data_IF_861470745031
#
_entry.id   IF_861470745031
#
_cell.length_a   1.000
_cell.length_b   1.000
_cell.length_c   1.000
_cell.angle_alpha   90.00
_cell.angle_beta   90.00
_cell.angle_gamma   90.00
#
_symmetry.space_group_name_H-M   'P 1'
#
loop_
_entity.id
_entity.type
_entity.pdbx_description
1 polymer ?
#
# COMPACT_ATOMS: atom_id res chain seq x y z
N UNK A 1 -93.76 -34.39 46.45
CA UNK A 1 -92.53 -35.54 47.21
C UNK A 1 -92.35 -35.57 45.74
N UNK A 2 -91.19 -34.72 45.68
CA UNK A 2 -90.86 -35.47 44.25
C UNK A 2 -88.89 -36.03 43.93
N UNK A 3 -88.82 -36.81 44.17
CA UNK A 3 -86.87 -36.86 44.03
C UNK A 3 -86.66 -36.55 42.85
N UNK A 4 -85.77 -35.96 42.42
CA UNK A 4 -84.86 -35.44 41.80
C UNK A 4 -83.70 -36.15 41.87
N UNK A 5 -83.44 -37.27 40.48
CA UNK A 5 -81.90 -37.90 40.55
C UNK A 5 -81.10 -37.35 39.51
N UNK A 6 -80.03 -36.70 39.89
CA UNK A 6 -78.84 -36.32 39.15
C UNK A 6 -77.68 -37.36 39.13
N UNK A 7 -78.00 -37.72 37.56
CA UNK A 7 -76.89 -38.76 37.38
C UNK A 7 -75.65 -37.56 36.35
N UNK A 8 -74.66 -38.07 37.32
CA UNK A 8 -73.02 -37.08 37.50
C UNK A 8 -72.35 -38.09 36.47
N UNK A 9 -72.18 -37.74 34.59
CA UNK A 9 -71.47 -37.91 33.89
C UNK A 9 -70.36 -38.21 34.57
N UNK A 10 -69.47 -38.79 34.34
CA UNK A 10 -68.08 -38.40 34.29
C UNK A 10 -67.84 -38.66 33.07
N UNK A 11 -66.94 -37.47 31.84
CA UNK A 11 -66.46 -37.76 31.12
C UNK A 11 -64.84 -38.25 31.19
N UNK A 12 -64.68 -39.33 30.84
CA UNK A 12 -63.17 -39.52 31.04
C UNK A 12 -62.60 -39.50 29.55
N UNK A 13 -61.83 -38.51 29.24
CA UNK A 13 -60.56 -37.52 28.31
C UNK A 13 -59.57 -38.58 28.82
N UNK A 14 -59.32 -39.78 27.99
CA UNK A 14 -58.27 -40.44 27.58
C UNK A 14 -57.15 -39.55 26.63
N UNK A 15 -56.13 -39.20 27.61
CA UNK A 15 -55.36 -38.21 27.30
C UNK A 15 -54.35 -39.71 26.35
N UNK A 16 -53.79 -39.24 25.03
CA UNK A 16 -53.52 -39.65 24.26
C UNK A 16 -52.15 -39.73 24.35
N UNK A 17 -50.83 -40.30 24.80
CA UNK A 17 -49.83 -40.01 24.89
C UNK A 17 -48.96 -39.46 23.85
N UNK A 18 -48.73 -38.30 24.10
CA UNK A 18 -48.13 -36.95 22.83
C UNK A 18 -46.62 -37.83 23.25
N UNK A 19 -46.09 -38.19 21.85
CA UNK A 19 -44.90 -38.44 21.23
C UNK A 19 -43.72 -37.38 21.73
N UNK A 20 -43.73 -36.51 22.58
CA UNK A 20 -42.69 -36.21 22.53
C UNK A 20 -41.31 -36.17 22.11
N UNK A 21 -41.33 -36.11 20.31
CA UNK A 21 -40.26 -36.08 19.71
C UNK A 21 -39.09 -35.44 20.46
N UNK A 22 -38.36 -36.05 21.32
CA UNK A 22 -37.13 -35.54 21.88
C UNK A 22 -36.49 -34.51 20.54
N UNK A 23 -35.82 -33.52 20.68
CA UNK A 23 -35.26 -32.75 19.82
C UNK A 23 -34.01 -33.41 19.95
N UNK A 24 -33.68 -33.42 18.73
CA UNK A 24 -32.33 -34.44 18.54
C UNK A 24 -31.38 -33.37 19.04
N UNK A 25 -30.23 -33.96 19.77
CA UNK A 25 -29.36 -33.56 20.80
C UNK A 25 -28.37 -33.13 20.11
N UNK A 26 -28.25 -32.92 18.67
CA UNK A 26 -27.20 -32.21 17.76
C UNK A 26 -27.86 -31.82 16.77
N UNK A 27 -28.24 -30.53 16.14
CA UNK A 27 -28.95 -29.92 14.66
C UNK A 27 -27.45 -30.30 13.28
N UNK A 28 -26.40 -30.37 13.61
CA UNK A 28 -24.83 -29.94 13.55
C UNK A 28 -24.71 -31.34 13.88
N UNK A 29 -23.57 -32.09 12.66
CA UNK A 29 -22.17 -33.06 13.33
C UNK A 29 -21.45 -31.87 13.50
N UNK A 30 -20.49 -32.20 14.56
CA UNK A 30 -19.11 -31.88 14.98
C UNK A 30 -18.27 -33.06 14.25
N UNK A 31 -16.96 -32.86 14.18
CA UNK A 31 -15.69 -33.46 13.54
C UNK A 31 -15.49 -33.90 14.77
N UNK A 32 -15.38 -35.60 14.55
CA UNK A 32 -14.33 -36.44 15.47
C UNK A 32 -12.99 -36.20 15.34
N UNK A 33 -12.61 -36.71 16.57
CA UNK A 33 -11.47 -36.55 17.14
C UNK A 33 -9.87 -36.42 16.44
N UNK A 34 -10.14 -37.43 15.30
CA UNK A 34 -9.18 -38.01 14.48
C UNK A 34 -9.35 -36.89 13.13
N UNK A 35 -8.76 -35.59 13.26
CA UNK A 35 -8.50 -35.10 12.21
C UNK A 35 -7.50 -36.12 10.69
N UNK A 36 -7.88 -36.14 10.37
CA UNK A 36 -6.73 -36.50 8.81
C UNK A 36 -6.04 -35.43 8.13
N UNK A 37 -5.34 -34.50 8.10
CA UNK A 37 -4.36 -33.39 8.14
C UNK A 37 -3.07 -33.76 6.95
N UNK A 38 -3.36 -33.01 5.79
CA UNK A 38 -2.49 -32.86 5.09
C UNK A 38 -1.13 -32.38 5.50
N UNK A 39 0.25 -33.23 5.96
CA UNK A 39 1.01 -32.53 6.80
C UNK A 39 1.45 -30.84 6.05
N UNK A 40 1.48 -30.97 4.64
CA UNK A 40 2.28 -29.83 4.45
C UNK A 40 1.27 -28.13 4.81
N UNK A 41 -0.25 -28.49 4.74
CA UNK A 41 -1.28 -27.66 4.32
C UNK A 41 -1.25 -27.30 6.36
N UNK A 42 -0.76 -27.99 7.42
CA UNK A 42 -0.59 -27.82 8.14
C UNK A 42 0.64 -27.22 8.48
N UNK A 43 2.15 -27.87 8.17
CA UNK A 43 3.19 -26.90 8.30
C UNK A 43 2.63 -25.33 7.56
N UNK A 44 2.60 -25.07 6.36
CA UNK A 44 1.82 -23.94 6.00
C UNK A 44 0.62 -23.33 7.02
N UNK A 45 -0.27 -23.84 7.29
CA UNK A 45 -1.26 -23.07 8.16
C UNK A 45 -0.08 -22.28 9.76
N UNK A 46 0.72 -23.48 10.04
CA UNK A 46 1.45 -23.11 11.35
C UNK A 46 2.59 -22.15 11.23
N UNK A 47 3.05 -21.91 9.72
CA UNK A 47 4.17 -21.05 9.32
C UNK A 47 3.08 -19.52 9.32
N UNK A 48 1.93 -19.71 8.85
CA UNK A 48 1.48 -18.12 8.63
C UNK A 48 0.55 -17.93 9.88
N UNK A 49 0.68 -18.41 10.59
CA UNK A 49 -0.53 -18.39 12.20
C UNK A 49 1.02 -17.72 13.28
N UNK A 50 1.82 -18.39 12.86
CA UNK A 50 3.54 -18.18 13.65
C UNK A 50 3.76 -16.40 13.00
N UNK A 51 4.09 -16.35 11.93
CA UNK A 51 3.96 -15.33 11.46
C UNK A 51 3.21 -14.36 11.94
N UNK A 52 1.62 -14.44 12.01
CA UNK A 52 1.03 -13.12 12.03
C UNK A 52 1.27 -12.95 14.08
N UNK A 53 1.49 -13.46 14.26
CA UNK A 53 1.45 -13.64 15.85
C UNK A 53 2.96 -12.80 16.03
N UNK A 54 3.60 -12.98 15.42
CA UNK A 54 5.31 -12.14 15.68
C UNK A 54 4.68 -10.73 15.10
N UNK A 55 3.89 -10.31 14.28
CA UNK A 55 3.78 -9.21 13.47
C UNK A 55 3.05 -8.28 13.73
N UNK A 56 1.98 -8.54 13.98
CA UNK A 56 0.62 -8.36 14.42
C UNK A 56 0.75 -6.98 15.26
N UNK A 57 1.90 -7.40 16.46
CA UNK A 57 1.76 -6.15 17.21
C UNK A 57 2.60 -4.87 17.22
N UNK A 58 3.81 -4.72 16.10
CA UNK A 58 4.05 -3.99 14.78
C UNK A 58 3.18 -3.10 14.13
N UNK A 59 1.69 -3.74 13.99
CA UNK A 59 1.23 -2.84 12.67
C UNK A 59 0.17 -2.03 13.32
N UNK A 60 -0.26 -0.80 12.94
CA UNK A 60 -0.93 -0.08 13.88
C UNK A 60 -1.75 0.17 13.31
N UNK A 61 -3.34 0.66 13.80
CA UNK A 61 -4.54 1.64 13.08
C UNK A 61 -4.42 2.68 13.05
N UNK A 62 -4.24 3.70 11.90
CA UNK A 62 -4.68 4.96 12.06
C UNK A 62 -5.97 5.68 11.66
N UNK A 63 -6.38 6.36 12.79
CA UNK A 63 -7.69 7.46 12.63
C UNK A 63 -6.75 8.90 12.73
N UNK A 64 -7.68 9.37 11.17
CA UNK A 64 -6.88 10.77 10.76
C UNK A 64 -8.17 11.58 11.03
N UNK A 65 -8.16 12.65 11.86
CA UNK A 65 -9.57 13.60 11.92
C UNK A 65 -8.63 14.59 10.80
N UNK A 66 -9.98 14.96 10.07
CA UNK A 66 -9.52 16.11 8.94
C UNK A 66 -9.96 18.04 9.82
N UNK A 67 -9.71 19.25 9.20
CA UNK A 67 -10.76 20.26 9.76
C UNK A 67 -12.19 19.52 9.78
N UNK A 68 -12.85 20.55 10.46
CA UNK A 68 -14.58 20.42 10.43
C UNK A 68 -14.59 20.99 8.81
N UNK A 69 -16.05 20.60 8.56
CA UNK A 69 -16.11 20.73 7.12
C UNK A 69 -15.85 20.04 5.93
N UNK A 70 -14.95 19.57 5.77
CA UNK A 70 -14.10 19.03 4.43
C UNK A 70 -13.81 17.13 4.95
N UNK A 71 -15.24 16.34 4.64
CA UNK A 71 -14.88 15.18 4.27
C UNK A 71 -14.63 14.60 2.72
N UNK A 72 -12.95 14.94 3.05
CA UNK A 72 -12.74 14.27 1.54
C UNK A 72 -12.39 13.00 1.83
N UNK A 73 -13.58 11.92 1.75
CA UNK A 73 -14.17 10.60 1.62
C UNK A 73 -12.90 9.99 0.55
N UNK A 74 -12.68 9.10 -0.15
CA UNK A 74 -12.06 8.85 -1.42
C UNK A 74 -13.61 8.99 -2.58
N UNK A 75 -13.58 8.64 -3.56
CA UNK A 75 -15.01 9.03 -4.47
C UNK A 75 -15.65 7.63 -4.16
N UNK A 76 -14.99 6.30 -3.26
CA UNK A 76 -16.17 5.15 -3.50
C UNK A 76 -16.35 4.76 -2.34
N UNK A 77 -15.82 5.83 -1.09
CA UNK A 77 -15.97 5.33 0.46
C UNK A 77 -17.65 4.94 0.80
N UNK A 78 -17.77 3.96 1.41
CA UNK A 78 -19.34 3.59 1.72
C UNK A 78 -19.66 4.66 2.37
N UNK A 79 -20.83 5.24 3.06
CA UNK A 79 -21.59 6.55 3.70
C UNK A 79 -21.10 5.89 4.90
N UNK A 80 -20.52 6.79 5.93
CA UNK A 80 -20.64 7.01 7.27
C UNK A 80 -21.78 6.97 7.95
N UNK A 81 -22.21 6.62 8.82
CA UNK A 81 -23.03 6.13 9.74
C UNK A 81 -23.26 7.64 10.45
N UNK A 82 -24.37 7.99 10.36
CA UNK A 82 -24.72 9.21 10.90
C UNK A 82 -24.76 9.43 12.21
N UNK A 83 -23.80 10.55 12.94
CA UNK A 83 -23.32 10.58 14.37
C UNK A 83 -21.93 10.34 14.51
N UNK A 84 -21.19 9.81 13.95
CA UNK A 84 -19.73 9.50 14.19
C UNK A 84 -19.24 10.48 13.19
N UNK A 85 -17.88 10.82 13.98
CA UNK A 85 -17.08 11.93 13.45
C UNK A 85 -16.23 11.89 12.19
N UNK A 86 -16.36 12.61 11.28
CA UNK A 86 -15.90 12.60 9.87
C UNK A 86 -14.30 11.84 10.03
N UNK A 87 -13.74 10.72 10.25
CA UNK A 87 -12.62 10.53 10.40
C UNK A 87 -11.83 9.50 9.29
N UNK A 88 -10.54 9.91 8.36
CA UNK A 88 -10.29 8.44 7.75
C UNK A 88 -9.31 7.17 8.39
N UNK A 89 -9.76 6.19 7.90
CA UNK A 89 -8.89 4.76 8.54
C UNK A 89 -7.59 4.85 8.08
N UNK A 90 -6.48 3.80 7.82
CA UNK A 90 -5.49 3.63 7.33
C UNK A 90 -4.35 2.83 8.55
N UNK A 91 -3.61 2.03 8.13
CA UNK A 91 -2.43 1.53 8.77
C UNK A 91 -1.09 2.12 8.97
N UNK A 92 -0.31 1.68 9.81
CA UNK A 92 0.64 1.81 9.24
C UNK A 92 1.95 0.50 9.86
N UNK A 93 3.14 0.60 10.41
CA UNK A 93 3.71 0.07 10.92
C UNK A 93 5.05 0.35 11.71
N UNK A 94 5.84 -0.17 13.04
CA UNK A 94 6.67 0.35 13.96
C UNK A 94 8.01 -0.27 13.46
N UNK A 95 8.66 0.72 12.80
CA UNK A 95 10.04 0.72 12.33
C UNK A 95 11.26 1.03 13.43
N UNK A 96 10.52 1.97 14.36
CA UNK A 96 11.43 1.77 15.29
C UNK A 96 11.22 2.01 16.86
N UNK A 97 11.97 1.22 18.23
CA UNK A 97 11.01 0.78 19.12
C UNK A 97 10.54 1.90 19.70
N UNK A 98 11.38 3.55 19.63
CA UNK A 98 10.88 4.33 20.28
C UNK A 98 9.58 5.05 19.30
N UNK A 99 8.68 4.45 19.01
CA UNK A 99 7.51 4.88 18.17
C UNK A 99 7.18 5.76 16.73
N UNK A 100 8.98 5.11 16.07
CA UNK A 100 9.01 5.46 14.83
C UNK A 100 8.17 4.71 13.52
N UNK A 101 7.21 5.23 12.97
CA UNK A 101 6.02 4.57 12.05
C UNK A 101 6.22 4.80 10.58
N UNK A 102 6.11 4.16 9.55
CA UNK A 102 5.97 4.27 8.56
C UNK A 102 4.19 4.36 7.96
N UNK A 103 3.80 4.87 7.01
CA UNK A 103 2.42 4.42 6.52
C UNK A 103 2.40 5.75 4.80
N UNK A 104 1.19 5.41 4.48
CA UNK A 104 0.94 6.37 2.97
C UNK A 104 0.74 8.00 3.21
N UNK A 105 0.96 8.72 2.74
CA UNK A 105 0.62 10.56 2.62
C UNK A 105 -0.80 10.41 2.25
N UNK A 106 -1.33 9.43 1.53
CA UNK A 106 -2.93 9.75 0.95
C UNK A 106 -3.55 9.47 2.45
N UNK A 107 -2.91 8.82 3.52
CA UNK A 107 -3.61 8.15 4.77
C UNK A 107 -3.83 9.67 5.59
N UNK A 108 -2.59 10.17 5.78
CA UNK A 108 -2.94 10.88 6.34
C UNK A 108 -2.60 12.71 5.90
N UNK A 109 -3.01 12.52 4.64
CA UNK A 109 -3.36 14.45 4.00
C UNK A 109 -4.45 14.93 4.21
N UNK A 110 -4.31 16.13 4.68
CA UNK A 110 -5.42 17.37 5.06
C UNK A 110 -5.95 16.91 6.49
N UNK A 111 -4.15 15.74 7.87
CA UNK A 111 -5.02 15.65 8.60
C UNK A 111 -4.81 16.89 9.85
N UNK A 112 -5.32 16.85 10.76
CA UNK A 112 -5.51 17.99 12.06
C UNK A 112 -4.78 17.31 13.10
N UNK A 113 -5.37 15.79 13.43
CA UNK A 113 -4.58 15.11 14.81
C UNK A 113 -4.87 13.68 14.03
N UNK A 114 -3.61 13.20 14.66
CA UNK A 114 -3.72 11.50 13.74
C UNK A 114 -3.29 10.81 15.42
N UNK A 115 -4.31 9.64 15.34
CA UNK A 115 -4.62 9.27 16.68
C UNK A 115 -3.93 7.37 16.22
N UNK A 116 -2.55 6.73 16.54
CA UNK A 116 -2.35 5.65 16.42
C UNK A 116 -2.53 4.82 17.69
N UNK A 117 -3.45 3.46 17.04
CA UNK A 117 -3.98 2.54 17.90
C UNK A 117 -3.20 1.39 17.62
N UNK A 118 -2.80 1.08 18.82
CA UNK A 118 -1.59 0.17 19.19
C UNK A 118 -2.43 -1.39 19.35
N UNK A 119 -1.40 -2.71 18.98
CA UNK A 119 -2.41 -4.14 19.03
C UNK A 119 -2.61 -4.01 20.52
N UNK A 120 -1.95 -3.81 21.52
CA UNK A 120 -2.52 -3.91 22.70
C UNK A 120 -3.87 -3.46 23.71
N UNK A 121 -4.48 -2.26 22.68
CA UNK A 121 -5.93 -1.49 22.68
C UNK A 121 -5.03 -0.02 23.45
N UNK A 122 -3.78 0.34 23.55
CA UNK A 122 -3.55 1.53 23.78
C UNK A 122 -3.40 2.49 22.57
N UNK A 123 -3.29 3.42 22.72
CA UNK A 123 -3.27 4.57 21.66
C UNK A 123 -2.33 6.06 21.90
N UNK A 124 -1.80 6.59 21.08
CA UNK A 124 -0.77 7.87 20.77
C UNK A 124 -1.72 8.71 19.95
N UNK A 125 -1.07 9.96 20.25
CA UNK A 125 -1.20 11.26 19.19
C UNK A 125 0.28 10.84 18.52
N UNK A 126 0.32 11.02 17.04
CA UNK A 126 1.09 11.25 16.06
C UNK A 126 1.83 12.44 15.45
N UNK A 127 3.06 12.75 15.84
CA UNK A 127 3.86 13.98 15.12
C UNK A 127 3.88 13.18 13.53
N UNK A 128 3.59 14.08 12.43
CA UNK A 128 3.98 13.98 11.57
C UNK A 128 6.11 14.57 11.28
N UNK A 129 6.48 13.82 10.96
CA UNK A 129 8.02 14.05 10.99
C UNK A 129 8.54 14.65 9.92
N UNK A 130 7.94 13.41 8.68
CA UNK A 130 8.30 13.77 7.37
C UNK A 130 6.93 13.41 6.53
N UNK A 131 6.87 14.00 5.10
CA UNK A 131 6.07 13.44 4.36
C UNK A 131 6.67 13.80 2.92
N UNK A 132 6.32 12.90 1.88
CA UNK A 132 6.46 12.45 0.56
C UNK A 132 5.31 12.53 -0.59
N UNK A 133 4.35 13.35 -0.78
CA UNK A 133 3.12 13.38 -1.26
C UNK A 133 3.73 12.62 -2.87
N UNK A 134 4.51 13.16 -3.55
CA UNK A 134 4.70 12.15 -4.67
C UNK A 134 5.03 10.67 -5.07
N UNK A 135 5.79 10.45 -3.26
CA UNK A 135 5.88 8.82 -2.98
C UNK A 135 5.27 8.53 -2.75
N UNK A 136 3.58 9.39 -2.18
CA UNK A 136 2.83 8.32 -1.36
C UNK A 136 3.32 8.07 0.21
N UNK A 137 3.97 8.44 0.80
CA UNK A 137 4.84 7.82 2.29
C UNK A 137 4.87 9.18 2.93
N UNK A 138 4.64 9.02 4.42
CA UNK A 138 5.06 9.58 5.60
C UNK A 138 5.49 8.53 6.48
N UNK A 139 6.80 9.50 7.50
CA UNK A 139 6.67 9.07 8.63
C UNK A 139 6.35 10.08 9.87
N UNK A 140 5.48 9.07 10.79
CA UNK A 140 4.98 9.56 12.01
C UNK A 140 6.54 8.99 13.66
N UNK A 141 5.78 9.59 14.27
CA UNK A 141 6.74 9.57 15.57
C UNK A 141 5.45 9.90 16.74
N UNK A 142 4.95 8.55 17.72
CA UNK A 142 4.60 8.48 18.88
C UNK A 142 5.27 8.48 19.99
N UNK A 143 4.64 9.25 21.06
CA UNK A 143 5.42 9.50 22.16
C UNK A 143 5.49 7.73 22.75
N UNK A 144 6.18 6.91 23.57
CA UNK A 144 5.85 6.21 24.08
C UNK A 144 6.79 5.85 25.58
N UNK A 145 6.66 5.03 26.51
CA UNK A 145 6.98 5.28 27.71
C UNK A 145 7.96 3.76 27.53
N UNK A 146 7.88 2.40 26.92
CA UNK A 146 8.48 1.58 26.86
C UNK A 146 8.48 0.96 25.80
N UNK A 147 9.27 0.51 24.97
CA UNK A 147 9.71 -0.10 23.80
C UNK A 147 8.80 -0.84 23.10
N UNK A 148 8.12 -0.50 22.22
CA UNK A 148 7.47 -1.16 21.12
C UNK A 148 7.88 -1.65 20.01
N UNK A 149 7.21 -3.00 20.05
CA UNK A 149 7.47 -4.26 18.57
C UNK A 149 7.44 -3.48 17.44
N UNK A 150 8.61 -3.96 16.64
CA UNK A 150 9.13 -3.84 15.67
C UNK A 150 9.09 -4.37 14.38
N UNK A 151 8.94 -4.49 13.09
CA UNK A 151 8.73 -4.79 11.89
C UNK A 151 10.04 -4.91 11.54
N UNK A 152 10.82 -5.90 11.39
CA UNK A 152 12.39 -5.73 10.04
C UNK A 152 12.19 -5.26 8.55
N UNK A 153 12.75 -4.48 7.96
CA UNK A 153 12.61 -3.97 7.01
C UNK A 153 13.54 -4.92 6.01
N UNK A 154 12.74 -5.65 5.13
CA UNK A 154 13.54 -7.09 3.89
C UNK A 154 14.18 -5.59 2.70
N UNK A 155 14.17 -6.51 1.60
CA UNK A 155 14.95 -5.97 0.03
C UNK A 155 13.65 -6.29 -0.79
N UNK A 156 12.95 -5.63 -1.45
CA UNK A 156 11.81 -5.55 -2.43
C UNK A 156 13.19 -6.09 -3.89
N UNK A 157 14.12 -5.42 -3.82
CA UNK A 157 14.81 -6.06 -5.08
C UNK A 157 15.22 -7.66 -5.25
N UNK A 158 15.46 -7.95 -3.90
CA UNK A 158 15.67 -9.95 -3.96
C UNK A 158 14.28 -10.41 -3.96
N UNK A 159 13.45 -9.75 -4.06
CA UNK A 159 11.88 -10.27 -4.31
C UNK A 159 11.81 -11.10 -6.07
N UNK A 160 11.10 -11.88 -5.62
CA UNK A 160 10.71 -12.70 -6.87
C UNK A 160 9.15 -12.96 -7.14
N UNK A 161 8.66 -12.86 -8.47
CA UNK A 161 7.72 -13.37 -8.78
C UNK A 161 7.12 -14.41 -8.67
N UNK A 162 6.00 -14.65 -8.28
CA UNK A 162 5.83 -16.02 -7.56
C UNK A 162 6.20 -16.23 -6.27
N UNK A 163 6.87 -15.74 -5.09
CA UNK A 163 7.27 -15.83 -4.01
C UNK A 163 5.57 -15.17 -3.28
N UNK A 164 5.83 -15.73 -1.87
CA UNK A 164 4.48 -15.85 -1.16
C UNK A 164 4.53 -14.58 -0.44
N UNK A 165 3.35 -13.33 -0.46
CA UNK A 165 3.52 -12.76 0.25
C UNK A 165 2.58 -12.60 1.52
N UNK A 166 2.46 -11.48 2.30
CA UNK A 166 1.10 -11.01 3.21
C UNK A 166 0.43 -9.66 3.58
N UNK A 167 -0.12 -9.05 3.06
CA UNK A 167 -0.42 -7.94 3.29
C UNK A 167 -1.29 -7.96 4.72
N UNK A 168 -0.94 -7.02 5.82
CA UNK A 168 -0.98 -6.59 6.95
C UNK A 168 -1.69 -5.41 7.39
N UNK A 169 -2.99 -5.02 7.59
CA UNK A 169 -3.75 -3.64 8.08
C UNK A 169 -4.24 -4.14 9.35
N UNK A 170 -4.62 -2.91 9.91
CA UNK A 170 -5.64 -2.86 11.08
C UNK A 170 -6.56 -1.68 10.33
N UNK A 171 -7.87 -2.40 9.83
CA UNK A 171 -8.70 -1.09 9.80
C UNK A 171 -9.50 -0.67 10.61
N UNK A 172 -9.69 0.09 11.25
CA UNK A 172 -11.35 0.32 12.23
C UNK A 172 -10.60 -0.10 13.73
N UNK A 173 -8.93 -0.35 13.91
CA UNK A 173 -8.74 -0.17 15.78
C UNK A 173 -8.53 -0.96 16.23
N UNK A 174 -9.91 -2.30 15.65
CA UNK A 174 -9.56 -3.63 16.51
C UNK A 174 -9.06 -4.46 16.18
N UNK A 175 -9.50 -4.82 14.41
CA UNK A 175 -9.49 -6.31 14.78
C UNK A 175 -8.03 -5.88 13.14
N UNK A 176 -7.04 -6.55 13.33
CA UNK A 176 -6.12 -6.89 12.56
C UNK A 176 -6.54 -7.87 11.42
N UNK A 177 -6.21 -7.50 10.09
CA UNK A 177 -6.69 -7.97 8.78
C UNK A 177 -5.20 -8.60 8.34
N UNK A 178 -4.92 -10.10 8.05
CA UNK A 178 -4.29 -10.61 6.82
C UNK A 178 -5.04 -10.79 5.94
N UNK A 179 -4.07 -10.82 4.84
CA UNK A 179 -4.44 -11.24 3.29
C UNK A 179 -2.69 -11.90 2.91
N UNK A 180 -3.05 -12.89 2.52
CA UNK A 180 -2.42 -13.97 1.63
C UNK A 180 -2.42 -14.19 0.20
N UNK A 181 -1.09 -14.04 -0.36
CA UNK A 181 -1.02 -14.20 -2.04
C UNK A 181 0.73 -14.49 -2.24
N UNK A 182 0.61 -13.97 -3.49
CA UNK A 182 2.03 -13.85 -4.35
C UNK A 182 2.22 -12.79 -5.23
N UNK A 183 3.50 -12.48 -5.28
CA UNK A 183 4.14 -11.23 -6.05
C UNK A 183 3.54 -12.01 -7.24
N UNK A 184 2.71 -10.84 -8.29
CA UNK A 184 1.97 -11.60 -9.30
C UNK A 184 2.92 -10.52 -10.09
N UNK A 185 3.54 -9.36 -9.93
CA UNK A 185 4.82 -8.70 -10.79
C UNK A 185 5.80 -7.70 -9.91
N UNK A 186 6.29 -7.39 -10.83
CA UNK A 186 7.31 -6.40 -10.34
C UNK A 186 7.91 -5.22 -11.39
N UNK A 187 7.91 -3.99 -10.36
CA UNK A 187 7.83 -2.89 -11.31
C UNK A 187 6.70 -1.94 -12.02
N UNK A 188 5.74 -2.52 -11.81
CA UNK A 188 4.52 -2.12 -12.28
C UNK A 188 4.13 -0.27 -12.80
N UNK A 189 3.89 0.34 -13.54
CA UNK A 189 4.13 1.77 -13.58
C UNK A 189 2.49 1.77 -13.65
N UNK A 190 1.89 3.05 -13.06
CA UNK A 190 0.78 3.48 -13.42
C UNK A 190 0.85 4.63 -13.74
N UNK A 191 -0.04 5.32 -14.78
CA UNK A 191 -0.06 6.34 -15.39
C UNK A 191 -0.11 7.93 -14.52
N UNK A 192 0.00 7.82 -13.29
CA UNK A 192 -0.52 8.42 -12.07
C UNK A 192 0.33 8.36 -10.31
N UNK A 193 1.11 7.97 -10.07
CA UNK A 193 1.71 7.31 -9.42
C UNK A 193 2.72 6.97 -9.43
N UNK A 194 3.90 7.01 -8.39
CA UNK A 194 5.21 6.08 -8.64
C UNK A 194 6.15 6.26 -8.92
N UNK A 195 7.03 7.38 -8.38
CA UNK A 195 8.30 8.17 -8.53
C UNK A 195 9.32 6.90 -8.26
N UNK A 196 8.75 5.57 -7.36
CA UNK A 196 9.79 4.92 -7.28
C UNK A 196 10.16 3.66 -7.70
N UNK A 197 10.57 3.44 -9.30
CA UNK A 197 11.03 2.71 -10.17
C UNK A 197 9.73 1.50 -10.34
N UNK A 198 8.66 1.63 -9.94
CA UNK A 198 7.24 0.87 -9.73
C UNK A 198 7.05 -0.12 -8.80
N UNK A 199 5.92 -0.17 -9.20
CA UNK A 199 4.90 -1.09 -7.84
C UNK A 199 5.19 -2.23 -7.66
N UNK A 200 5.64 -3.16 -5.84
CA UNK A 200 5.62 -4.59 -6.34
C UNK A 200 3.49 -4.89 -6.53
N UNK A 201 3.10 -5.85 -7.56
CA UNK A 201 2.03 -5.81 -7.61
C UNK A 201 1.64 -7.31 -7.07
N UNK A 202 0.40 -7.53 -6.20
CA UNK A 202 -0.27 -9.52 -5.64
C UNK A 202 -1.36 -9.60 -5.83
N UNK A 203 -1.60 -10.04 -5.95
CA UNK A 203 -3.24 -11.20 -5.73
C UNK A 203 -3.59 -11.07 -3.61
N UNK A 204 -2.78 -10.92 -3.19
CA UNK A 204 -2.94 -11.36 -1.97
C UNK A 204 -3.82 -9.37 -2.05
N UNK A 205 -5.09 -9.56 -1.31
CA UNK A 205 -5.97 -8.02 -1.20
C UNK A 205 -5.94 -7.08 -0.30
N UNK A 206 -5.75 -5.87 -1.16
CA UNK A 206 -5.81 -4.78 -0.35
C UNK A 206 -6.87 -3.58 -0.82
N UNK A 207 -7.09 -3.50 0.47
CA UNK A 207 -8.58 -2.85 0.98
C UNK A 207 -8.50 -1.32 1.57
N UNK A 208 -9.95 -0.92 1.91
CA UNK A 208 -9.96 0.19 2.41
C UNK A 208 -9.24 -0.09 3.93
N UNK A 209 -8.40 0.33 4.82
CA UNK A 209 -7.72 0.22 5.59
C UNK A 209 -6.49 -0.51 6.03
N UNK A 210 -5.91 -1.44 4.78
CA UNK A 210 -4.71 -1.84 4.78
C UNK A 210 -3.86 -0.90 4.18
N UNK A 211 -4.10 -0.09 3.72
CA UNK A 211 -3.32 1.10 3.12
C UNK A 211 -2.24 1.54 4.40
N UNK A 212 -1.08 1.63 3.90
CA UNK A 212 0.01 2.24 5.01
C UNK A 212 1.12 1.24 5.57
N UNK A 213 -0.13 -0.33 5.32
CA UNK A 213 0.50 -1.38 6.39
C UNK A 213 1.32 -1.92 5.29
N UNK A 214 2.06 -3.25 6.06
CA UNK A 214 3.28 -3.96 5.53
C UNK A 214 2.94 -4.71 4.41
N UNK A 215 3.55 -5.04 3.79
CA UNK A 215 3.69 -6.28 2.84
C UNK A 215 4.89 -7.12 2.88
N UNK A 216 5.06 -7.94 3.52
CA UNK A 216 5.73 -8.64 3.99
C UNK A 216 5.98 -10.12 3.04
N UNK A 217 7.45 -11.12 3.71
CA UNK A 217 7.70 -11.79 2.48
C UNK A 217 7.39 -13.21 3.96
N UNK A 218 8.07 -14.18 3.54
CA UNK A 218 7.60 -16.09 4.53
C UNK A 218 8.60 -15.21 6.00
N UNK A 219 9.34 -14.62 5.41
CA UNK A 219 10.52 -14.45 6.78
C UNK A 219 10.18 -13.45 7.46
N UNK A 220 9.24 -12.96 7.24
CA UNK A 220 8.50 -11.79 8.15
C UNK A 220 9.39 -10.26 8.08
N UNK A 221 9.57 -10.06 6.81
CA UNK A 221 10.62 -8.91 6.59
C UNK A 221 9.44 -7.87 6.05
N UNK A 222 9.59 -6.68 5.93
CA UNK A 222 8.44 -6.00 4.89
C UNK A 222 9.42 -5.62 3.41
N UNK A 223 9.03 -6.12 2.40
CA UNK A 223 8.75 -5.71 1.51
C UNK A 223 8.55 -4.98 0.38
N UNK A 224 7.44 -4.12 0.90
CA UNK A 224 6.51 -2.93 0.62
C UNK A 224 5.58 -2.35 1.71
N UNK A 225 4.78 -1.20 1.26
CA UNK A 225 3.87 -0.42 1.75
C UNK A 225 2.87 -0.16 1.08
N UNK A 226 1.72 -1.43 1.51
CA UNK A 226 0.40 -1.48 1.04
C UNK A 226 -0.16 0.57 0.60
N UNK A 227 -0.22 0.06 -0.67
CA UNK A 227 -0.95 1.44 -1.23
C UNK A 227 -2.23 1.35 -2.16
N UNK A 228 -2.15 1.25 -2.73
CA UNK A 228 -3.45 1.13 -3.76
C UNK A 228 -4.24 -0.15 -5.04
N UNK A 229 -5.49 -0.37 -4.73
CA UNK A 229 -5.95 -1.46 -5.61
C UNK A 229 -6.19 -1.07 -7.45
N UNK A 230 -6.17 -1.25 -8.08
CA UNK A 230 -6.50 -1.31 -9.39
C UNK A 230 -8.03 -2.28 -10.10
N UNK A 231 -9.57 -1.96 -10.65
CA UNK A 231 -10.26 -2.44 -10.47
C UNK A 231 -11.08 -2.75 -9.87
N UNK A 232 -12.05 -3.84 -9.00
CA UNK A 232 -12.62 -4.10 -8.10
C UNK A 232 -11.95 -4.85 -7.14
N UNK A 233 -10.93 -4.03 -7.01
CA UNK A 233 -10.08 -5.13 -5.95
C UNK A 233 -8.93 -6.14 -6.04
N UNK A 234 -8.95 -6.40 -7.36
CA UNK A 234 -8.54 -7.66 -7.69
C UNK A 234 -6.72 -7.62 -7.98
N UNK A 235 -6.50 -6.63 -8.29
CA UNK A 235 -4.98 -6.10 -8.30
C UNK A 235 -4.47 -5.13 -7.48
N UNK A 236 -3.53 -6.19 -6.54
CA UNK A 236 -3.38 -4.89 -5.15
C UNK A 236 -2.09 -4.33 -5.78
N UNK A 237 -1.63 -3.38 -4.89
CA UNK A 237 -0.06 -2.56 -5.25
C UNK A 237 0.38 -2.26 -3.99
N UNK A 238 1.84 -2.35 -3.85
CA UNK A 238 2.75 -1.72 -2.60
C UNK A 238 3.89 -1.26 -3.34
N UNK A 239 4.36 -0.06 -3.00
CA UNK A 239 5.75 0.49 -2.51
C UNK A 239 6.78 0.04 -2.39
N UNK A 240 7.65 -0.77 -3.38
CA UNK A 240 8.85 -1.04 -2.80
C UNK A 240 9.75 -0.79 -1.84
N UNK A 241 10.20 -1.51 -0.51
CA UNK A 241 10.38 -1.06 0.46
C UNK A 241 12.09 -0.44 0.81
N UNK A 242 12.76 -0.98 -0.54
CA UNK A 242 13.78 -0.54 -1.05
C UNK A 242 14.08 1.15 -1.64
N UNK A 243 12.73 1.57 -2.18
CA UNK A 243 12.56 2.81 -2.25
C UNK A 243 12.01 3.64 -1.23
N UNK A 244 11.60 2.90 -0.31
CA UNK A 244 10.98 3.73 1.15
C UNK A 244 12.48 4.08 1.90
N UNK A 245 13.48 2.75 2.03
CA UNK A 245 14.54 2.77 2.72
C UNK A 245 15.27 4.12 2.07
N UNK A 246 15.28 3.98 0.77
CA UNK A 246 16.31 5.42 -0.05
C UNK A 246 15.70 6.75 0.45
N UNK A 247 14.42 7.01 0.60
CA UNK A 247 14.21 8.40 1.78
C UNK A 247 13.69 8.27 3.05
N UNK A 248 13.50 7.33 3.66
CA UNK A 248 13.47 7.68 4.86
C UNK A 248 14.58 8.61 6.27
N UNK A 249 15.56 8.53 5.47
CA UNK A 249 16.80 9.29 6.27
C UNK A 249 16.15 11.00 5.73
N UNK A 250 16.29 11.38 4.73
CA UNK A 250 15.53 12.19 4.10
C UNK A 250 14.61 13.06 4.53
N UNK A 251 13.93 11.86 5.06
CA UNK A 251 12.20 12.07 5.58
C UNK A 251 12.08 12.86 7.00
N UNK A 252 13.35 11.61 7.69
CA UNK A 252 13.70 11.74 9.15
C UNK A 252 13.89 13.42 9.42
N UNK A 253 15.00 13.61 8.50
CA UNK A 253 15.85 14.79 8.92
C UNK A 253 15.59 16.00 8.19
N UNK A 254 14.97 16.07 7.09
CA UNK A 254 14.69 17.56 6.62
C UNK A 254 12.64 17.30 6.08
N UNK A 255 12.48 16.57 6.83
CA UNK A 255 10.89 16.45 6.67
C UNK A 255 10.42 16.41 5.12
N UNK A 256 10.74 16.45 4.58
CA UNK A 256 10.59 16.43 3.09
C UNK A 256 11.35 16.00 2.07
N UNK A 257 11.02 14.89 1.31
CA UNK A 257 12.10 14.54 0.29
C UNK A 257 12.00 15.56 -0.88
N UNK A 258 13.42 15.59 -1.04
CA UNK A 258 13.90 16.38 -2.25
C UNK A 258 14.10 15.79 -3.99
N UNK A 259 13.31 15.91 -4.50
CA UNK A 259 13.26 15.28 -6.24
C UNK A 259 13.98 16.08 -7.42
N UNK A 260 14.81 15.37 -7.45
CA UNK A 260 15.65 15.74 -8.96
C UNK A 260 14.48 16.32 -9.93
N UNK A 261 14.44 16.50 -11.01
CA UNK A 261 14.31 17.94 -11.89
C UNK A 261 14.61 18.16 -13.19
N UNK A 262 14.09 17.56 -14.09
CA UNK A 262 14.63 18.20 -15.28
C UNK A 262 13.82 19.05 -16.22
N UNK A 263 12.80 19.31 -16.26
CA UNK A 263 11.57 20.37 -16.87
C UNK A 263 11.34 20.09 -18.10
N UNK A 264 10.99 18.57 -18.26
CA UNK A 264 10.67 18.14 -19.81
C UNK A 264 9.07 17.99 -19.85
N UNK A 265 8.96 17.91 -20.82
CA UNK A 265 7.40 16.93 -20.91
C UNK A 265 8.14 15.36 -21.92
N UNK A 266 7.64 14.76 -21.46
CA UNK A 266 8.26 13.26 -22.13
C UNK A 266 7.34 12.79 -22.55
N UNK A 267 6.99 11.28 -23.73
CA UNK A 267 6.23 10.60 -24.06
C UNK A 267 6.46 9.40 -24.43
N UNK A 268 5.91 8.27 -24.42
CA UNK A 268 6.98 6.91 -24.90
C UNK A 268 6.93 7.35 -26.56
N UNK A 269 7.89 6.95 -26.95
CA UNK A 269 8.31 6.64 -28.49
C UNK A 269 7.32 5.67 -29.07
N UNK A 270 6.75 6.40 -30.23
CA UNK A 270 5.91 5.52 -31.09
C UNK A 270 6.59 4.81 -32.08
N UNK A 271 6.33 3.45 -32.88
CA UNK A 271 6.74 2.92 -33.88
C UNK A 271 7.05 3.49 -34.97
N UNK A 272 6.50 4.29 -35.22
CA UNK A 272 6.62 5.59 -36.53
C UNK A 272 8.23 5.86 -36.54
N UNK A 273 7.71 7.08 -35.19
CA UNK A 273 9.05 8.02 -35.14
C UNK A 273 10.26 7.47 -35.11
N UNK A 274 10.18 5.68 -34.54
CA UNK A 274 11.12 5.29 -33.82
C UNK A 274 12.11 4.68 -35.08
N UNK A 275 11.09 4.46 -35.78
CA UNK A 275 11.76 3.49 -37.38
C UNK A 275 12.21 4.87 -37.82
N UNK A 276 11.41 6.11 -38.36
CA UNK A 276 12.10 7.20 -38.83
C UNK A 276 13.28 7.62 -38.42
N UNK A 277 13.82 7.49 -36.95
CA UNK A 277 15.25 7.67 -36.33
C UNK A 277 15.96 6.48 -36.47
N UNK A 278 15.88 5.84 -36.64
CA UNK A 278 16.50 4.07 -37.21
C UNK A 278 16.51 3.44 -35.64
N UNK A 279 15.64 3.47 -34.76
CA UNK A 279 15.70 2.48 -33.72
C UNK A 279 14.60 1.54 -34.06
N UNK A 280 15.27 0.68 -34.23
CA UNK A 280 14.54 -0.76 -34.30
C UNK A 280 15.43 -1.71 -33.04
N UNK A 281 14.62 -2.73 -31.94
CA UNK A 281 13.13 -2.15 -32.05
C UNK A 281 13.01 -0.67 -31.29
N UNK A 282 11.66 0.09 -31.02
CA UNK A 282 11.92 1.50 -30.34
C UNK A 282 12.29 1.35 -28.71
N UNK A 283 13.12 2.21 -28.39
CA UNK A 283 14.05 2.64 -27.47
C UNK A 283 14.03 4.00 -27.39
N UNK A 284 14.02 4.07 -25.93
CA UNK A 284 14.20 5.65 -25.52
C UNK A 284 13.09 6.45 -24.97
N UNK A 285 12.98 7.77 -24.97
CA UNK A 285 11.78 8.66 -24.44
C UNK A 285 11.82 10.21 -24.99
N UNK A 286 10.50 9.87 -26.04
CA UNK A 286 10.21 11.48 -26.76
C UNK A 286 10.20 12.69 -25.60
N UNK A 287 11.30 13.69 -25.80
CA UNK A 287 10.81 15.34 -25.55
C UNK A 287 9.93 15.64 -26.74
N UNK A 288 8.91 15.82 -25.82
CA UNK A 288 7.78 16.37 -26.41
C UNK A 288 7.91 18.04 -25.84
N UNK A 289 8.14 18.48 -25.01
CA UNK A 289 8.55 19.70 -25.01
C UNK A 289 9.40 20.06 -23.64
N UNK A 290 10.11 21.40 -23.96
CA UNK A 290 11.24 21.78 -22.60
C UNK A 290 10.54 22.82 -22.06
N UNK A 291 10.71 22.97 -21.14
CA UNK A 291 10.63 24.44 -19.73
C UNK A 291 10.97 25.06 -19.91
N UNK A 292 11.05 26.69 -20.26
CA UNK A 292 11.96 27.64 -20.00
C UNK A 292 12.63 27.62 -18.69
N UNK A 293 13.71 28.36 -18.68
CA UNK A 293 15.19 27.94 -17.52
C UNK A 293 14.55 27.02 -16.67
N UNK A 294 14.54 25.99 -17.33
CA UNK A 294 14.46 24.77 -17.19
C UNK A 294 15.96 23.89 -16.58
N UNK A 295 16.68 23.21 -15.80
CA UNK A 295 17.79 22.25 -16.12
C UNK A 295 18.09 21.72 -17.83
N UNK A 296 16.59 21.25 -17.83
CA UNK A 296 16.86 20.57 -19.50
C UNK A 296 17.46 21.47 -20.40
N UNK A 297 16.64 22.80 -20.63
CA UNK A 297 16.66 23.57 -21.50
C UNK A 297 18.42 24.01 -21.72
N UNK A 298 18.81 24.57 -20.21
CA UNK A 298 20.43 24.65 -20.10
C UNK A 298 21.23 23.86 -20.37
N UNK A 299 21.21 22.80 -20.42
CA UNK A 299 21.87 21.62 -20.99
C UNK A 299 21.58 21.27 -22.54
N UNK A 300 20.63 22.36 -23.06
CA UNK A 300 20.61 21.92 -24.81
C UNK A 300 19.64 21.07 -25.26
N UNK A 301 18.87 20.18 -24.18
CA UNK A 301 18.25 19.38 -24.62
C UNK A 301 16.78 20.28 -25.33
N UNK A 302 16.20 19.74 -26.51
CA UNK A 302 15.34 20.65 -27.10
C UNK A 302 14.12 19.55 -27.33
N UNK A 303 12.72 20.08 -27.88
CA UNK A 303 11.72 19.33 -28.28
C UNK A 303 12.26 18.28 -29.57
N UNK A 304 11.43 17.24 -29.67
CA UNK A 304 11.68 15.90 -30.78
C UNK A 304 13.23 15.67 -30.18
N UNK A 305 13.62 15.62 -29.56
CA UNK A 305 15.15 14.78 -28.99
C UNK A 305 14.30 13.41 -28.44
N UNK A 306 15.22 12.44 -28.35
CA UNK A 306 14.97 11.16 -27.87
C UNK A 306 15.86 10.62 -26.94
N UNK A 307 15.64 10.51 -25.40
CA UNK A 307 16.32 10.32 -24.05
C UNK A 307 16.62 9.01 -24.18
N UNK A 308 18.30 8.36 -24.40
CA UNK A 308 18.08 7.16 -24.77
C UNK A 308 18.68 6.40 -23.29
N UNK A 309 20.22 7.56 -22.86
CA UNK A 309 20.42 7.09 -21.49
C UNK A 309 20.34 8.18 -20.25
N UNK A 310 20.87 7.90 -19.25
CA UNK A 310 20.68 9.47 -18.46
C UNK A 310 21.78 8.55 -17.02
N UNK A 311 22.33 9.35 -16.52
CA UNK A 311 23.47 8.57 -15.85
C UNK A 311 24.40 7.37 -15.91
N UNK A 312 24.04 6.87 -17.44
CA UNK A 312 24.87 5.68 -17.53
C UNK A 312 23.86 4.62 -17.95
N UNK A 313 22.67 4.69 -17.41
CA UNK A 313 21.36 4.09 -17.14
C UNK A 313 20.48 3.96 -18.54
N UNK A 314 20.71 2.76 -19.24
CA UNK A 314 19.51 2.80 -19.91
C UNK A 314 18.06 3.12 -19.97
N UNK A 315 17.49 4.30 -21.42
CA UNK A 315 16.16 4.56 -20.73
C UNK A 315 15.35 4.16 -22.11
N UNK A 316 14.06 3.49 -21.93
CA UNK A 316 13.38 2.97 -22.82
C UNK A 316 11.79 3.20 -22.74
N UNK A 317 11.13 3.69 -20.95
CA UNK A 317 10.15 3.96 -20.92
C UNK A 317 10.78 5.28 -20.34
N UNK A 318 8.90 6.25 -20.17
CA UNK A 318 9.04 7.75 -19.67
C UNK A 318 9.04 7.49 -18.16
N UNK A 319 8.88 6.43 -17.74
CA UNK A 319 8.39 6.25 -16.05
C UNK A 319 10.16 6.06 -15.80
N UNK A 320 11.08 5.39 -16.80
CA UNK A 320 12.39 5.43 -15.52
C UNK A 320 12.92 6.48 -16.09
N UNK A 321 12.72 6.69 -16.97
CA UNK A 321 13.40 8.38 -16.95
C UNK A 321 12.78 9.34 -15.86
N UNK A 322 11.59 9.33 -15.68
CA UNK A 322 10.91 9.84 -14.25
C UNK A 322 11.88 9.32 -13.12
N UNK A 323 11.95 8.02 -13.00
CA UNK A 323 12.08 7.30 -11.62
C UNK A 323 13.61 7.62 -11.46
N UNK A 324 14.28 7.79 -12.59
CA UNK A 324 15.71 7.88 -12.25
C UNK A 324 15.78 9.53 -11.85
N UNK A 325 15.47 10.15 -12.57
CA UNK A 325 15.54 11.61 -12.44
C UNK A 325 15.54 12.09 -11.09
N UNK A 326 14.03 11.31 -10.34
CA UNK A 326 13.73 11.40 -9.10
C UNK A 326 14.42 11.10 -8.40
N UNK A 327 15.29 10.21 -8.05
CA UNK A 327 16.51 9.63 -7.15
C UNK A 327 17.26 10.28 -7.83
N UNK A 328 17.65 11.08 -8.35
CA UNK A 328 18.88 11.44 -8.57
C UNK A 328 19.09 13.16 -7.66
N UNK A 329 19.89 13.17 -6.73
CA UNK A 329 20.12 14.34 -6.11
C UNK A 329 20.18 15.77 -6.45
N UNK A 330 19.04 16.71 -6.47
CA UNK A 330 19.65 18.11 -6.94
C UNK A 330 20.89 18.35 -7.12
N UNK A 331 21.34 19.33 -7.95
CA UNK A 331 22.78 19.48 -8.07
C UNK A 331 23.88 18.74 -8.84
N UNK A 332 23.39 17.10 -8.56
CA UNK A 332 24.42 16.23 -9.26
C UNK A 332 24.48 16.76 -10.84
N UNK A 333 25.40 16.66 -11.72
CA UNK A 333 25.72 16.78 -12.96
C UNK A 333 25.87 15.04 -13.05
N UNK A 334 24.94 15.09 -14.60
CA UNK A 334 24.67 13.74 -14.96
C UNK A 334 24.98 13.60 -16.54
N UNK A 335 25.38 12.58 -17.61
CA UNK A 335 25.52 12.48 -18.74
C UNK A 335 24.51 12.14 -19.09
N UNK A 336 23.60 12.78 -19.97
CA UNK A 336 22.47 12.14 -20.93
C UNK A 336 23.23 12.15 -22.19
N UNK A 337 22.95 10.81 -23.07
CA UNK A 337 22.69 10.40 -24.44
C UNK A 337 21.37 10.34 -24.71
N UNK A 338 21.57 11.13 -26.10
CA UNK A 338 20.13 11.41 -26.58
C UNK A 338 20.37 11.14 -28.46
N UNK A 339 19.32 10.94 -29.18
CA UNK A 339 19.05 11.26 -30.04
C UNK A 339 18.27 12.04 -30.97
N UNK A 340 18.84 13.42 -31.89
CA UNK A 340 18.05 14.21 -32.67
C UNK A 340 18.69 14.20 -33.86
N UNK A 341 17.54 14.25 -34.58
CA UNK A 341 17.87 14.20 -36.16
C UNK A 341 18.58 12.74 -37.06
N UNK A 342 18.56 12.10 -35.85
CA UNK A 342 19.24 10.53 -36.38
C UNK A 342 20.96 11.01 -35.63
N UNK A 343 20.90 11.63 -34.96
CA UNK A 343 22.93 11.92 -34.41
C UNK A 343 22.69 11.54 -33.13
N UNK A 344 23.65 11.17 -32.75
CA UNK A 344 23.98 11.18 -31.16
C UNK A 344 24.55 12.18 -30.27
N UNK A 345 24.27 12.73 -29.33
CA UNK A 345 24.80 13.66 -28.75
C UNK A 345 24.90 13.10 -27.27
N UNK A 346 26.07 13.79 -26.63
CA UNK A 346 26.01 13.31 -25.25
C UNK A 346 26.11 14.83 -24.90
N UNK A 347 25.18 15.20 -23.60
CA UNK A 347 24.91 16.31 -23.16
C UNK A 347 24.99 16.39 -21.93
N UNK A 348 25.94 16.98 -20.94
CA UNK A 348 26.01 17.44 -19.69
C UNK A 348 25.16 18.05 -18.88
N UNK A 349 23.97 17.83 -18.12
CA UNK A 349 22.66 18.06 -17.07
C UNK A 349 22.89 18.27 -15.74
N UNK A 350 22.81 19.18 -14.97
CA UNK A 350 22.59 19.56 -13.67
C UNK A 350 21.60 18.87 -13.20
N UNK A 351 20.94 18.21 -12.40
CA UNK A 351 19.94 18.15 -11.69
C UNK A 351 18.98 19.46 -10.92
N UNK A 352 18.11 20.00 -11.34
CA UNK A 352 17.40 20.95 -10.51
C UNK A 352 16.46 20.03 -9.32
N UNK A 353 15.95 21.01 -8.51
CA UNK A 353 14.72 20.53 -7.73
C UNK A 353 13.34 20.65 -8.33
N UNK A 354 12.79 19.71 -8.30
CA UNK A 354 10.99 19.71 -8.49
C UNK A 354 10.59 20.58 -7.88
N UNK A 355 10.13 21.54 -8.44
CA UNK A 355 9.05 22.37 -8.25
C UNK A 355 7.99 22.40 -7.06
N UNK A 356 7.49 22.64 -5.96
CA UNK A 356 6.40 22.29 -4.85
C UNK A 356 5.10 22.64 -5.82
N UNK A 357 4.58 21.37 -5.67
CA UNK A 357 3.26 21.77 -6.06
C UNK A 357 2.13 22.55 -5.46
N UNK A 358 2.30 23.93 -6.17
CA UNK A 358 0.83 24.93 -5.91
C UNK A 358 -0.52 24.16 -5.59
#
# INVERSE_FOLDING_TARGET
MIVSLLLSGVLLFGALPGTTRAAPAHIWTEPGQQRQTNPLLQELNTALVTLSHRLLPAVVSLRVYTKEGETSLPPNHPPIPEGKPPFGTGSGFIIRADGLIVTNYHVIENSKTIEVHLHDGDFALAKVLGEDAAGDLALLQIATDHPLPVVPLGSSEALKVGEFVVAIGSPFGFDHSLTFGIVSAKKRHFLRSGIFGGFIQTDASINTGNSGGPLVNIHGEVVGVNTATVGSGELGFAIPIDAVKAVLPELYTARQVTRGWLGVQIRPLDQEKAKAMGLHPPRGVYVHDVLNDQPAQQAGIVAGDIILTFDGQRITTPFELQSQVAITPAGKTVQVELLRKQSRHELQLTVGTMPKRQ
#
